data_IF_231475186225
#
_entry.id   IF_231475186225
#
_cell.length_a   1.000
_cell.length_b   1.000
_cell.length_c   1.000
_cell.angle_alpha   90.00
_cell.angle_beta   90.00
_cell.angle_gamma   90.00
#
_symmetry.space_group_name_H-M   'P 1'
#
loop_
_entity.id
_entity.type
_entity.pdbx_description
1 polymer ?
#
# COMPACT_ATOMS: atom_id res chain seq x y z
N UNK A 1 -16.90 9.28 35.38
CA UNK A 1 -16.18 8.56 36.19
C UNK A 1 -14.75 8.31 35.93
N UNK A 2 -13.51 9.08 36.62
CA UNK A 2 -12.26 8.78 36.12
C UNK A 2 -12.51 7.24 36.88
N UNK A 3 -11.26 6.43 36.20
CA UNK A 3 -10.46 4.94 35.98
C UNK A 3 -9.41 5.55 36.40
N UNK A 4 -8.78 5.47 37.32
CA UNK A 4 -7.10 5.93 37.99
C UNK A 4 -6.52 4.22 37.28
N UNK A 5 -5.26 3.82 36.81
CA UNK A 5 -4.78 2.47 36.49
C UNK A 5 -3.71 2.64 37.24
N UNK A 6 -3.34 2.57 38.24
CA UNK A 6 -2.16 2.49 39.50
C UNK A 6 -1.44 0.87 38.76
N UNK A 7 -0.14 1.46 38.40
CA UNK A 7 0.64 0.39 37.83
C UNK A 7 1.85 0.82 39.53
N UNK A 8 1.33 -0.74 40.17
CA UNK A 8 2.11 -0.96 41.45
C UNK A 8 3.87 -1.93 41.03
N UNK A 9 5.14 -1.53 40.46
CA UNK A 9 6.34 -1.90 40.69
C UNK A 9 6.78 -2.82 41.92
N UNK A 10 6.74 -3.71 42.09
CA UNK A 10 7.14 -4.40 43.34
C UNK A 10 8.72 -4.61 43.32
N UNK A 11 9.71 -3.90 43.85
CA UNK A 11 10.85 -4.45 44.07
C UNK A 11 11.62 -3.86 45.06
N UNK A 12 11.99 -4.84 46.02
CA UNK A 12 12.92 -4.98 47.00
C UNK A 12 13.29 -3.66 48.15
N UNK A 13 12.64 -3.83 49.40
CA UNK A 13 12.93 -3.33 50.51
C UNK A 13 14.56 -3.15 50.44
N UNK A 14 15.53 -1.77 50.59
CA UNK A 14 15.85 -1.47 51.87
C UNK A 14 15.92 -0.06 52.31
N UNK A 15 15.53 0.65 53.27
CA UNK A 15 15.24 1.37 54.60
C UNK A 15 14.92 2.60 53.74
N UNK A 16 14.10 3.56 53.64
CA UNK A 16 14.10 4.75 53.63
C UNK A 16 13.30 5.58 52.08
N UNK A 17 11.80 6.39 52.63
CA UNK A 17 11.37 7.10 51.97
C UNK A 17 10.46 6.41 50.95
N UNK A 18 8.96 6.34 50.96
CA UNK A 18 8.15 6.28 49.34
C UNK A 18 8.07 7.32 49.00
N UNK A 19 8.97 7.67 47.82
CA UNK A 19 8.22 8.46 47.11
C UNK A 19 7.39 8.41 45.79
N UNK A 20 6.52 8.13 45.78
CA UNK A 20 5.13 7.96 44.87
C UNK A 20 5.50 8.69 43.84
N UNK A 21 5.75 8.70 42.92
CA UNK A 21 6.05 9.69 41.87
C UNK A 21 4.68 9.46 40.44
N UNK A 22 3.76 10.42 41.18
CA UNK A 22 2.65 9.91 39.98
C UNK A 22 2.67 11.00 38.42
N UNK A 23 3.12 9.94 37.47
CA UNK A 23 3.22 10.25 35.88
C UNK A 23 1.53 10.66 36.04
N UNK A 24 1.42 11.82 35.51
CA UNK A 24 0.56 12.81 34.59
C UNK A 24 0.49 12.23 33.53
N UNK A 25 0.56 11.23 32.56
CA UNK A 25 0.05 10.71 31.37
C UNK A 25 -0.41 12.14 30.54
N UNK A 26 -0.21 12.90 29.84
CA UNK A 26 -1.16 14.38 29.48
C UNK A 26 -2.36 13.63 28.51
N UNK A 27 -3.42 13.56 28.52
CA UNK A 27 -4.58 12.95 27.73
C UNK A 27 -4.36 13.40 26.66
N UNK A 28 -3.91 13.16 25.37
CA UNK A 28 -3.75 13.72 24.38
C UNK A 28 -5.70 14.10 23.64
N UNK A 29 -5.79 15.61 23.99
CA UNK A 29 -6.82 16.00 23.33
C UNK A 29 -7.09 15.32 22.32
N UNK A 30 -8.04 14.84 21.69
CA UNK A 30 -8.41 14.60 20.23
C UNK A 30 -9.45 15.39 20.07
N UNK A 31 -8.82 16.43 19.45
CA UNK A 31 -9.65 17.50 18.94
C UNK A 31 -10.70 16.98 18.25
N UNK A 32 -11.99 17.61 18.73
CA UNK A 32 -13.50 16.67 18.13
C UNK A 32 -13.72 17.51 16.78
N UNK A 33 -13.83 16.36 16.01
CA UNK A 33 -14.36 16.49 14.51
C UNK A 33 -13.93 14.82 13.70
N UNK A 34 -13.59 13.96 14.37
CA UNK A 34 -13.39 13.11 13.38
C UNK A 34 -14.28 11.49 13.75
N UNK A 35 -15.51 11.64 14.64
CA UNK A 35 -15.35 10.32 15.43
C UNK A 35 -16.78 10.11 15.13
N UNK A 36 -17.67 10.90 14.04
CA UNK A 36 -18.25 10.46 13.30
C UNK A 36 -18.15 9.53 11.79
N UNK A 37 -16.98 9.37 11.54
CA UNK A 37 -16.16 8.88 10.24
C UNK A 37 -16.42 7.95 9.66
N UNK A 38 -17.29 6.96 9.04
CA UNK A 38 -16.99 5.66 8.90
C UNK A 38 -15.90 5.24 8.27
N UNK A 39 -15.06 4.24 8.57
CA UNK A 39 -13.85 3.78 8.03
C UNK A 39 -13.80 2.81 6.97
N UNK A 40 -13.38 3.14 6.33
CA UNK A 40 -13.57 2.26 4.99
C UNK A 40 -13.34 0.89 4.98
N UNK A 41 -12.95 0.37 5.70
CA UNK A 41 -13.70 -1.48 6.29
C UNK A 41 -13.10 -1.57 7.54
N UNK A 42 -13.67 -2.65 8.17
CA UNK A 42 -13.13 -3.10 9.42
C UNK A 42 -11.67 -4.00 9.43
N UNK A 43 -10.96 -3.06 10.27
CA UNK A 43 -9.40 -3.22 9.87
C UNK A 43 -8.70 -2.04 9.01
N UNK A 44 -9.43 -0.88 8.55
CA UNK A 44 -8.59 -0.11 7.49
C UNK A 44 -7.83 1.05 9.25
N UNK A 45 -6.51 1.07 8.89
CA UNK A 45 -5.77 1.54 9.58
C UNK A 45 -4.99 2.73 8.71
N UNK A 46 -4.19 4.06 9.83
CA UNK A 46 -3.54 4.50 9.37
C UNK A 46 -4.31 5.85 8.70
N UNK A 47 -3.51 6.65 8.14
CA UNK A 47 -4.30 7.96 7.57
C UNK A 47 -5.40 7.76 6.03
N UNK A 48 -5.51 6.96 5.37
CA UNK A 48 -6.01 5.96 4.61
C UNK A 48 -7.20 5.94 5.01
N UNK A 49 -7.68 5.73 5.84
CA UNK A 49 -8.43 4.95 6.99
C UNK A 49 -10.34 5.50 6.95
N UNK A 50 -10.07 6.71 6.54
CA UNK A 50 -11.51 6.77 6.26
C UNK A 50 -11.73 6.93 4.96
N UNK A 51 -11.32 6.52 3.38
CA UNK A 51 -10.81 6.80 2.36
C UNK A 51 -12.12 6.11 2.11
N UNK A 52 -13.13 6.62 1.31
CA UNK A 52 -14.83 5.87 1.07
C UNK A 52 -14.40 5.44 -0.01
N UNK A 53 -13.73 5.05 -0.90
CA UNK A 53 -13.95 4.29 -2.02
C UNK A 53 -14.85 5.03 -2.88
N UNK A 54 -15.34 3.52 -3.26
CA UNK A 54 -16.99 3.34 -4.39
C UNK A 54 -18.24 3.46 -3.49
N UNK A 55 -18.32 3.99 -2.51
CA UNK A 55 -19.07 3.68 -1.29
C UNK A 55 -20.48 4.72 -1.69
N UNK A 56 -21.26 3.41 -1.59
CA UNK A 56 -22.65 4.08 -2.42
C UNK A 56 -22.87 4.13 -3.86
N UNK A 57 -22.23 4.05 -4.50
CA UNK A 57 -22.16 3.83 -6.05
C UNK A 57 -22.49 2.42 -6.92
N UNK A 58 -22.47 2.44 -7.66
CA UNK A 58 -22.86 1.18 -8.84
C UNK A 58 -21.79 0.12 -8.30
N UNK A 59 -22.23 -1.21 -8.45
CA UNK A 59 -21.70 -2.55 -8.52
C UNK A 59 -21.35 -2.95 -10.58
N UNK A 60 -20.16 -3.21 -10.56
CA UNK A 60 -19.43 -3.52 -11.57
C UNK A 60 -19.07 -5.05 -11.49
N UNK A 61 -19.49 -5.98 -11.84
CA UNK A 61 -18.76 -7.38 -11.76
C UNK A 61 -18.04 -7.56 -13.23
N UNK A 62 -17.04 -8.33 -13.01
CA UNK A 62 -15.71 -8.36 -13.87
C UNK A 62 -15.98 -9.77 -13.70
N UNK A 63 -16.28 -10.27 -15.03
CA UNK A 63 -17.16 -11.41 -15.68
C UNK A 63 -15.73 -12.73 -16.83
N UNK A 64 -14.69 -11.38 -17.10
CA UNK A 64 -14.33 -11.97 -18.16
C UNK A 64 -12.76 -11.49 -17.72
N UNK A 65 -11.42 -12.51 -17.84
CA UNK A 65 -10.19 -12.57 -17.74
C UNK A 65 -9.64 -11.83 -19.00
N UNK A 66 -10.22 -11.28 -20.12
CA UNK A 66 -9.59 -10.68 -20.92
C UNK A 66 -9.10 -9.04 -20.61
N UNK A 67 -8.35 -8.61 -21.78
CA UNK A 67 -8.34 -7.13 -21.38
C UNK A 67 -8.78 -6.38 -22.83
N UNK A 68 -9.50 -6.40 -23.11
CA UNK A 68 -9.98 -5.82 -24.73
C UNK A 68 -10.83 -4.48 -24.47
N UNK A 69 -11.24 -4.47 -23.00
CA UNK A 69 -12.01 -3.06 -22.58
C UNK A 69 -13.45 -3.52 -23.36
N UNK A 70 -14.00 -4.50 -23.66
CA UNK A 70 -15.60 -4.88 -23.66
C UNK A 70 -16.16 -5.41 -22.38
N UNK A 71 -17.63 -5.00 -22.53
CA UNK A 71 -18.11 -5.29 -20.90
C UNK A 71 -18.28 -6.73 -20.75
N UNK A 72 -17.80 -6.46 -19.15
CA UNK A 72 -17.10 -7.64 -18.15
C UNK A 72 -16.26 -7.66 -17.91
N UNK A 73 -15.43 -7.00 -18.71
CA UNK A 73 -13.67 -6.78 -18.60
C UNK A 73 -13.42 -5.80 -17.15
N UNK A 74 -12.16 -6.00 -16.50
CA UNK A 74 -11.59 -4.84 -15.35
C UNK A 74 -11.60 -3.16 -16.34
N UNK A 75 -10.57 -3.29 -17.38
CA UNK A 75 -10.41 -2.29 -18.10
C UNK A 75 -11.68 -1.46 -18.59
N UNK A 76 -12.91 -2.12 -18.89
CA UNK A 76 -14.34 -1.62 -18.92
C UNK A 76 -15.08 -1.12 -17.84
N UNK A 77 -15.00 -1.57 -16.75
CA UNK A 77 -15.47 -1.47 -15.27
C UNK A 77 -14.63 -0.19 -14.68
N UNK A 78 -13.27 0.00 -15.05
CA UNK A 78 -12.70 1.48 -14.90
C UNK A 78 -13.59 2.26 -15.37
N UNK A 79 -13.30 2.10 -16.68
CA UNK A 79 -14.06 3.78 -17.68
C UNK A 79 -14.84 3.99 -17.16
N UNK A 80 -16.00 3.14 -16.04
CA UNK A 80 -17.57 3.45 -16.23
C UNK A 80 -16.94 5.20 -14.83
N UNK A 81 -18.20 5.82 -15.07
CA UNK A 81 -18.46 7.06 -14.68
C UNK A 81 -19.01 7.06 -13.20
N UNK A 82 -18.41 7.78 -12.35
CA UNK A 82 -19.34 7.70 -11.07
C UNK A 82 -18.68 6.77 -10.13
N UNK A 83 -18.99 6.86 -8.40
CA UNK A 83 -18.81 6.01 -7.83
C UNK A 83 -19.22 4.55 -8.11
N UNK A 84 -17.86 3.62 -7.70
CA UNK A 84 -18.25 2.65 -8.50
C UNK A 84 -17.11 1.47 -7.00
N UNK A 85 -17.81 -0.22 -7.17
CA UNK A 85 -16.98 -0.99 -6.44
C UNK A 85 -16.99 -1.80 -7.72
N UNK A 86 -15.86 -2.46 -7.95
CA UNK A 86 -15.44 -3.28 -8.87
C UNK A 86 -15.33 -4.74 -8.41
N UNK A 87 -16.11 -5.99 -8.39
CA UNK A 87 -16.28 -7.28 -7.86
C UNK A 87 -15.88 -8.17 -8.75
N UNK A 88 -15.40 -9.09 -8.73
CA UNK A 88 -14.82 -10.34 -9.47
C UNK A 88 -15.73 -11.58 -8.95
N UNK A 89 -16.19 -11.93 -10.75
CA UNK A 89 -16.94 -13.56 -10.51
C UNK A 89 -16.14 -14.49 -11.19
N UNK A 90 -14.87 -14.20 -12.00
CA UNK A 90 -14.07 -14.80 -12.08
C UNK A 90 -12.41 -14.78 -11.28
N UNK A 91 -11.67 -15.82 -11.32
CA UNK A 91 -10.65 -16.31 -10.65
C UNK A 91 -9.04 -16.53 -11.87
N UNK A 92 -8.16 -15.36 -11.78
CA UNK A 92 -7.63 -15.77 -12.83
C UNK A 92 -6.24 -14.98 -12.88
N UNK A 93 -5.47 -14.93 -14.04
CA UNK A 93 -4.63 -13.89 -14.57
C UNK A 93 -5.04 -13.22 -15.44
N UNK A 94 -5.16 -11.90 -15.56
CA UNK A 94 -5.51 -10.92 -16.27
C UNK A 94 -4.56 -10.25 -17.27
N UNK A 95 -3.76 -11.02 -18.32
CA UNK A 95 -2.96 -10.64 -19.00
C UNK A 95 -3.39 -9.25 -20.31
N UNK A 96 -2.75 -8.15 -19.05
CA UNK A 96 -2.59 -6.59 -19.75
C UNK A 96 -2.67 -6.61 -21.08
N UNK A 97 -3.20 -5.81 -21.86
CA UNK A 97 -2.85 -5.60 -23.50
C UNK A 97 -1.91 -4.08 -23.27
N UNK A 98 -2.09 -3.69 -22.40
CA UNK A 98 -1.10 -1.74 -21.74
C UNK A 98 -1.19 -2.00 -20.03
N UNK A 99 -0.59 -0.78 -20.09
CA UNK A 99 -0.99 -0.13 -18.88
C UNK A 99 -2.30 -0.23 -18.59
N UNK A 100 -2.76 -0.42 -17.55
CA UNK A 100 -3.96 -0.01 -16.33
C UNK A 100 -4.12 1.15 -15.79
N UNK A 101 -5.12 1.86 -15.56
CA UNK A 101 -4.90 2.82 -14.70
C UNK A 101 -6.20 3.68 -14.15
N UNK A 102 -6.26 3.34 -12.80
CA UNK A 102 -7.43 4.16 -12.53
C UNK A 102 -7.73 5.49 -13.11
N UNK A 103 -8.81 5.83 -13.47
CA UNK A 103 -9.05 7.66 -14.70
C UNK A 103 -10.38 8.38 -13.88
N UNK A 104 -11.00 7.78 -12.42
CA UNK A 104 -11.97 8.18 -11.99
C UNK A 104 -12.46 7.85 -10.82
N UNK A 105 -12.30 9.07 -9.73
CA UNK A 105 -12.35 9.53 -8.63
C UNK A 105 -13.36 8.36 -7.40
N UNK A 106 -13.32 8.14 -6.50
CA UNK A 106 -14.55 7.46 -6.27
C UNK A 106 -14.49 5.93 -6.43
N UNK A 107 -13.44 5.31 -6.46
CA UNK A 107 -13.04 3.59 -6.56
C UNK A 107 -12.93 2.55 -5.69
N UNK A 108 -13.90 1.55 -5.73
CA UNK A 108 -12.99 0.27 -4.64
C UNK A 108 -13.16 -0.64 -5.40
N UNK A 109 -11.96 -1.62 -6.04
CA UNK A 109 -11.73 -2.41 -6.62
C UNK A 109 -11.60 -3.61 -5.16
N UNK A 110 -12.32 -4.47 -5.05
CA UNK A 110 -12.62 -5.65 -4.33
C UNK A 110 -12.21 -6.95 -4.84
N UNK A 111 -11.02 -7.38 -4.63
CA UNK A 111 -10.54 -8.46 -5.47
C UNK A 111 -10.69 -9.79 -4.45
N UNK A 112 -10.92 -9.60 -3.50
CA UNK A 112 -11.52 -10.25 -2.05
C UNK A 112 -12.75 -11.14 -2.93
N UNK A 113 -13.44 -10.22 -3.40
CA UNK A 113 -14.66 -11.27 -4.43
C UNK A 113 -14.46 -12.26 -5.22
N UNK A 114 -13.49 -12.00 -6.04
CA UNK A 114 -12.89 -13.17 -6.85
C UNK A 114 -12.84 -14.54 -5.88
N UNK A 115 -13.54 -15.80 -6.43
CA UNK A 115 -13.28 -17.33 -5.51
C UNK A 115 -11.90 -17.76 -5.64
N UNK A 116 -11.16 -17.43 -6.53
CA UNK A 116 -9.71 -17.74 -6.55
C UNK A 116 -8.81 -17.04 -6.50
N UNK A 117 -8.72 -15.45 -6.47
CA UNK A 117 -8.12 -14.32 -6.49
C UNK A 117 -7.49 -13.81 -8.02
N UNK A 118 -7.80 -12.74 -8.19
CA UNK A 118 -6.97 -11.83 -9.51
C UNK A 118 -5.52 -11.65 -9.17
N UNK A 119 -4.96 -11.68 -10.51
CA UNK A 119 -3.67 -11.36 -10.74
C UNK A 119 -3.55 -10.51 -12.13
N UNK A 120 -2.71 -9.37 -12.08
CA UNK A 120 -2.86 -8.85 -13.27
C UNK A 120 -1.54 -8.42 -13.44
N UNK A 121 -1.20 -9.10 -15.20
CA UNK A 121 0.21 -9.28 -15.65
C UNK A 121 0.54 -8.42 -16.69
N UNK A 122 1.93 -8.06 -17.18
CA UNK A 122 2.69 -8.09 -18.31
C UNK A 122 2.36 -6.92 -18.58
N UNK A 123 1.68 -5.34 -17.54
CA UNK A 123 1.67 -4.58 -17.20
C UNK A 123 1.77 -3.67 -16.32
N UNK A 124 2.12 -2.40 -15.74
CA UNK A 124 1.73 -1.99 -15.08
C UNK A 124 0.65 -1.78 -14.60
N UNK A 125 0.22 -1.24 -12.94
CA UNK A 125 -1.13 -1.06 -12.59
C UNK A 125 -1.08 0.64 -11.61
N UNK A 126 -1.45 2.00 -12.25
CA UNK A 126 -1.28 3.04 -12.12
C UNK A 126 -2.45 3.40 -11.38
N UNK A 127 -2.69 4.00 -9.97
CA UNK A 127 -3.44 5.11 -9.41
C UNK A 127 -3.63 6.37 -9.87
N UNK A 128 -4.23 6.96 -10.94
CA UNK A 128 -4.48 7.89 -11.47
C UNK A 128 -5.53 9.32 -10.68
N UNK A 129 -6.20 8.35 -9.47
CA UNK A 129 -7.52 9.15 -9.37
C UNK A 129 -7.61 9.26 -7.92
N UNK A 130 -8.42 10.03 -7.01
CA UNK A 130 -8.29 10.10 -5.74
C UNK A 130 -9.78 9.34 -5.02
N UNK A 131 -9.63 9.09 -3.71
CA UNK A 131 -9.90 8.08 -3.28
C UNK A 131 -10.66 6.77 -3.22
N UNK A 132 -9.45 6.30 -3.83
CA UNK A 132 -9.31 4.52 -4.28
C UNK A 132 -9.50 3.70 -3.11
N UNK A 133 -10.11 2.87 -2.97
CA UNK A 133 -9.17 1.29 -2.42
C UNK A 133 -9.22 0.30 -3.17
N UNK A 134 -8.18 -0.03 -2.84
CA UNK A 134 -7.68 -1.29 -4.03
C UNK A 134 -7.63 -2.72 -2.92
N UNK A 135 -7.81 -3.75 -2.95
CA UNK A 135 -7.66 -5.00 -1.80
C UNK A 135 -7.63 -6.50 -2.87
N UNK A 136 -6.67 -6.82 -2.20
CA UNK A 136 -6.90 -8.55 -2.78
C UNK A 136 -6.21 -8.63 -3.99
N UNK A 137 -5.31 -7.76 -4.22
CA UNK A 137 -4.81 -8.08 -6.37
C UNK A 137 -3.71 -8.23 -6.10
N UNK A 138 -2.72 -9.51 -6.78
CA UNK A 138 -1.68 -9.90 -7.13
C UNK A 138 -1.46 -8.74 -8.56
N UNK A 139 0.01 -8.01 -8.55
CA UNK A 139 0.60 -7.15 -9.55
C UNK A 139 1.58 -8.12 -9.72
N UNK A 140 1.85 -8.34 -11.26
CA UNK A 140 3.04 -9.19 -11.44
C UNK A 140 3.37 -8.53 -13.45
N UNK A 141 3.66 -7.32 -13.65
CA UNK A 141 3.83 -6.66 -14.49
C UNK A 141 4.92 -7.77 -15.11
N UNK A 142 6.53 -7.98 -14.82
CA UNK A 142 7.05 -8.82 -15.65
C UNK A 142 7.81 -7.72 -16.55
N UNK A 143 8.69 -8.03 -17.52
CA UNK A 143 9.57 -7.55 -18.88
C UNK A 143 8.99 -7.68 -19.80
N UNK A 144 7.66 -8.58 -20.60
CA UNK A 144 8.01 -8.72 -21.60
C UNK A 144 6.68 -7.91 -22.24
N UNK A 145 6.29 -6.67 -21.63
CA UNK A 145 5.87 -5.33 -22.24
C UNK A 145 7.54 -5.06 -23.06
N UNK A 146 8.67 -5.22 -22.46
CA UNK A 146 9.73 -4.29 -23.31
C UNK A 146 9.19 -2.65 -22.44
N UNK A 147 8.71 -2.47 -21.64
CA UNK A 147 8.65 -1.00 -20.66
C UNK A 147 9.44 -1.30 -19.35
N UNK A 148 9.20 -0.49 -18.55
CA UNK A 148 9.90 0.07 -17.28
C UNK A 148 8.53 0.00 -16.29
N UNK A 149 7.71 -0.65 -16.44
CA UNK A 149 6.48 -0.69 -15.14
C UNK A 149 6.67 -0.52 -13.80
N UNK A 150 6.32 0.13 -12.74
CA UNK A 150 5.96 -0.40 -11.59
C UNK A 150 4.90 -1.01 -11.53
N UNK A 151 4.85 -1.84 -10.50
CA UNK A 151 3.79 -2.83 -10.38
C UNK A 151 2.55 -2.47 -10.11
N UNK A 152 2.48 -1.86 -8.82
CA UNK A 152 1.24 -0.69 -8.46
C UNK A 152 2.26 0.41 -8.13
N UNK A 153 1.24 1.51 -9.15
CA UNK A 153 2.53 3.00 -8.87
C UNK A 153 1.18 4.02 -8.56
N UNK A 154 1.89 5.30 -8.17
CA UNK A 154 0.87 6.29 -8.13
C UNK A 154 1.40 7.52 -7.97
N UNK A 155 1.50 8.80 -8.44
CA UNK A 155 1.41 10.23 -8.18
C UNK A 155 0.80 11.16 -7.38
N UNK A 156 1.02 12.17 -6.62
CA UNK A 156 0.00 13.42 -6.24
C UNK A 156 -1.02 12.73 -5.59
N UNK A 157 -1.38 11.84 -5.17
CA UNK A 157 -3.28 11.17 -5.08
C UNK A 157 -3.37 11.34 -4.10
N UNK A 158 -4.54 11.73 -3.79
CA UNK A 158 -5.09 11.46 -1.84
C UNK A 158 -6.33 10.53 -1.74
N UNK A 159 -6.77 10.15 -0.32
CA UNK A 159 -7.72 9.65 -0.17
C UNK A 159 -7.47 7.88 -0.71
N UNK A 160 -6.49 7.55 -0.46
CA UNK A 160 -5.96 6.02 -1.10
C UNK A 160 -5.65 4.65 0.12
N UNK A 161 -6.41 3.98 -0.29
CA UNK A 161 -5.96 2.71 0.49
C UNK A 161 -5.89 1.46 -0.05
N UNK A 162 -4.44 1.10 0.06
CA UNK A 162 -4.05 -0.07 -0.75
C UNK A 162 -4.22 -1.18 0.43
N UNK A 163 -4.96 -1.95 0.45
CA UNK A 163 -4.62 -3.31 0.92
C UNK A 163 -4.36 -4.91 0.97
N UNK A 164 -4.00 -5.73 1.45
CA UNK A 164 -3.81 -7.35 1.14
C UNK A 164 -3.51 -7.12 -0.02
N UNK A 165 -2.49 -6.16 -1.00
CA UNK A 165 -1.98 -6.79 -1.92
C UNK A 165 -0.52 -7.29 -1.79
N UNK A 166 -0.32 -7.71 -3.13
CA UNK A 166 1.32 -8.87 -3.27
C UNK A 166 1.52 -8.17 -4.60
N UNK A 167 2.62 -7.23 -4.80
CA UNK A 167 3.28 -6.69 -6.40
C UNK A 167 5.09 -7.54 -6.22
N UNK A 168 4.64 -8.13 -7.36
CA UNK A 168 6.30 -8.95 -7.64
C UNK A 168 7.00 -8.73 -9.18
N UNK A 169 8.10 -8.91 -9.58
CA UNK A 169 8.51 -8.76 -10.94
C UNK A 169 8.41 -7.52 -11.72
N UNK A 170 8.26 -6.16 -11.12
CA UNK A 170 8.73 -5.04 -11.77
C UNK A 170 9.81 -4.92 -11.83
N UNK A 171 9.95 -4.09 -13.44
CA UNK A 171 11.13 -3.60 -14.06
C UNK A 171 11.58 -2.28 -12.96
N UNK A 172 10.81 -1.67 -12.73
CA UNK A 172 11.59 -0.40 -12.04
C UNK A 172 10.69 -0.43 -10.00
N UNK A 173 10.04 -0.17 -9.81
CA UNK A 173 9.71 -0.47 -8.34
C UNK A 173 8.42 -1.15 -8.37
N UNK A 174 8.31 -2.03 -7.01
CA UNK A 174 6.82 -2.54 -7.04
C UNK A 174 5.74 -2.39 -6.48
N UNK A 175 6.01 -1.49 -5.80
CA UNK A 175 4.65 -0.43 -4.74
C UNK A 175 5.61 0.79 -5.04
N UNK A 176 4.85 1.89 -5.74
CA UNK A 176 5.65 3.00 -5.96
C UNK A 176 4.48 4.04 -6.10
N UNK A 177 4.22 4.51 -4.83
CA UNK A 177 3.16 5.35 -4.49
C UNK A 177 4.11 6.39 -3.64
N UNK A 178 4.30 7.81 -4.63
CA UNK A 178 4.93 8.63 -4.39
C UNK A 178 3.90 10.27 -4.07
N UNK A 179 4.04 11.08 -3.24
CA UNK A 179 3.43 12.22 -2.86
C UNK A 179 1.97 12.37 -2.52
N UNK A 180 1.18 10.99 -1.72
CA UNK A 180 0.28 11.03 -1.59
C UNK A 180 -0.09 11.33 0.05
N UNK A 181 -1.17 11.95 -0.18
CA UNK A 181 -1.94 12.55 1.11
C UNK A 181 -3.30 11.52 1.65
N UNK A 182 -3.39 11.63 3.07
CA UNK A 182 -4.49 10.66 3.70
C UNK A 182 -4.62 9.38 3.24
N UNK A 183 -3.22 8.71 2.70
CA UNK A 183 -3.40 7.36 2.48
C UNK A 183 -2.72 7.03 3.30
N UNK A 184 -2.64 5.35 2.82
CA UNK A 184 -2.33 4.18 3.85
C UNK A 184 -2.13 3.04 2.55
N UNK A 185 -0.74 1.93 3.04
CA UNK A 185 -0.43 0.80 2.55
C UNK A 185 -0.02 -0.34 3.56
N UNK A 186 -1.33 -1.66 3.58
CA UNK A 186 -1.41 -1.63 4.90
C UNK A 186 -1.22 -3.32 4.35
N UNK A 187 -0.86 -4.43 4.96
CA UNK A 187 -0.90 -5.97 4.59
C UNK A 187 -0.50 -6.16 3.48
N UNK A 188 0.48 -5.56 3.07
CA UNK A 188 0.87 -5.68 1.14
C UNK A 188 2.50 -6.47 1.19
N UNK A 189 2.64 -7.11 -0.10
CA UNK A 189 4.10 -7.38 0.46
C UNK A 189 4.57 -6.91 -1.06
N UNK A 190 5.60 -6.28 -1.13
CA UNK A 190 6.40 -5.99 -2.80
C UNK A 190 7.69 -6.59 -1.96
N UNK A 191 8.00 -7.51 -3.35
CA UNK A 191 8.78 -8.59 -3.36
C UNK A 191 9.66 -9.40 -4.93
N UNK A 192 10.70 -9.66 -4.95
CA UNK A 192 11.32 -10.29 -6.09
C UNK A 192 11.17 -8.83 -7.47
N UNK A 193 11.53 -8.29 -7.27
CA UNK A 193 11.87 -6.67 -8.49
C UNK A 193 12.69 -7.18 -9.54
N UNK A 194 12.70 -7.15 -10.64
CA UNK A 194 13.52 -7.51 -11.43
C UNK A 194 15.07 -6.72 -12.00
N UNK A 195 15.82 -6.51 -11.02
CA UNK A 195 17.17 -5.91 -11.06
C UNK A 195 18.09 -5.82 -12.26
N UNK A 196 17.91 -7.00 -12.78
CA UNK A 196 18.71 -7.45 -13.99
C UNK A 196 17.72 -7.32 -15.52
N UNK A 197 16.60 -7.12 -15.70
CA UNK A 197 15.56 -6.58 -16.67
C UNK A 197 15.93 -5.41 -17.50
N UNK A 198 15.63 -4.92 -18.44
CA UNK A 198 15.69 -3.93 -19.37
C UNK A 198 15.45 -2.77 -18.91
N UNK A 199 16.56 -2.20 -18.12
CA UNK A 199 15.38 -0.56 -17.47
C UNK A 199 16.74 -0.03 -18.05
N UNK A 200 16.50 1.29 -18.30
CA UNK A 200 17.39 2.50 -19.54
C UNK A 200 18.75 2.65 -18.03
N UNK A 201 18.46 3.35 -16.81
CA UNK A 201 19.58 3.41 -15.86
C UNK A 201 20.07 2.15 -15.73
N UNK A 202 20.06 1.16 -16.07
CA UNK A 202 20.73 -0.04 -15.85
C UNK A 202 20.07 -1.61 -14.74
N UNK A 203 20.90 -1.84 -13.85
CA UNK A 203 20.44 -2.18 -12.99
C UNK A 203 19.61 -1.84 -12.25
N UNK A 204 18.62 -2.05 -12.15
CA UNK A 204 17.43 -1.19 -11.38
C UNK A 204 16.11 -2.31 -10.41
N UNK A 205 15.49 -1.88 -10.71
CA UNK A 205 14.18 -3.12 -9.81
C UNK A 205 14.07 -2.97 -7.96
N UNK A 206 12.98 -2.03 -7.56
CA UNK A 206 13.07 -2.01 -6.23
C UNK A 206 11.86 -2.30 -5.70
N UNK A 207 11.92 -2.58 -4.18
CA UNK A 207 10.55 -2.80 -3.34
C UNK A 207 9.72 -2.04 -3.36
N UNK A 208 10.07 -0.75 -3.40
CA UNK A 208 9.14 0.48 -3.54
C UNK A 208 9.68 2.08 -3.26
N UNK A 209 8.76 2.95 -3.49
CA UNK A 209 9.47 4.16 -3.61
C UNK A 209 8.04 4.97 -3.33
N UNK A 210 8.28 5.24 -1.91
CA UNK A 210 7.34 6.11 -0.80
C UNK A 210 7.88 7.75 -0.63
N UNK A 211 8.35 8.54 -1.28
CA UNK A 211 8.53 9.68 -1.13
C UNK A 211 7.53 11.02 -0.81
N UNK A 212 7.65 12.34 -0.62
CA UNK A 212 6.96 12.98 -1.02
C UNK A 212 5.36 13.33 -0.44
N UNK A 213 4.93 12.36 0.82
CA UNK A 213 3.78 12.46 1.29
C UNK A 213 3.50 13.19 1.88
N UNK A 214 2.07 13.69 2.15
CA UNK A 214 1.22 14.13 3.49
C UNK A 214 0.32 13.56 4.07
N UNK A 215 0.37 13.02 5.37
CA UNK A 215 -0.28 12.51 6.42
C UNK A 215 -0.63 10.83 5.41
N UNK A 216 0.42 10.18 5.20
CA UNK A 216 0.47 8.76 4.87
C UNK A 216 1.15 7.94 5.66
N UNK A 217 0.82 6.55 5.60
CA UNK A 217 0.91 5.68 6.92
C UNK A 217 1.36 4.17 5.67
N UNK A 218 2.63 3.35 6.09
CA UNK A 218 3.08 2.00 6.04
C UNK A 218 2.44 1.24 7.22
N UNK A 219 1.54 0.33 6.81
CA UNK A 219 1.09 -0.57 8.28
C UNK A 219 1.49 -1.87 7.59
N UNK A 220 2.42 -2.24 8.61
CA UNK A 220 2.84 -3.85 7.74
C UNK A 220 2.86 -4.13 6.72
N UNK A 221 4.01 -3.84 6.11
CA UNK A 221 4.56 -4.27 4.61
C UNK A 221 6.01 -4.99 5.10
N UNK A 222 5.30 -6.26 4.06
CA UNK A 222 6.53 -6.66 4.16
C UNK A 222 7.47 -6.38 2.47
N UNK A 223 8.11 -5.96 2.55
CA UNK A 223 9.42 -5.46 1.44
C UNK A 223 10.70 -6.38 1.77
N UNK A 224 10.50 -7.02 0.64
CA UNK A 224 11.94 -7.93 0.13
C UNK A 224 12.21 -7.34 -1.28
N UNK A 225 13.36 -6.82 -1.19
CA UNK A 225 14.08 -6.60 -2.41
C UNK A 225 15.17 -7.88 -2.39
N UNK A 226 14.80 -8.98 -2.57
CA UNK A 226 15.56 -9.84 -3.38
C UNK A 226 16.64 -9.36 -4.68
N UNK A 227 18.07 -9.52 -4.88
CA UNK A 227 18.85 -9.21 -5.32
C UNK A 227 18.65 -10.82 -5.64
N UNK A 228 17.66 -11.54 -6.85
CA UNK A 228 18.11 -12.54 -7.33
C UNK A 228 18.93 -12.80 -8.07
N UNK A 229 20.70 -13.03 -7.29
CA UNK A 229 21.27 -12.77 -8.31
C UNK A 229 21.49 -14.53 -8.69
N UNK A 230 21.04 -14.82 -9.68
CA UNK A 230 21.91 -16.51 -10.51
C UNK A 230 22.91 -16.59 -9.90
N UNK A 231 23.23 -16.77 -9.09
CA UNK A 231 24.31 -18.33 -8.68
C UNK A 231 24.35 -18.17 -7.18
N UNK A 232 24.59 -19.54 -7.04
CA UNK A 232 24.91 -20.14 -5.32
C UNK A 232 24.68 -19.89 -3.96
N UNK A 233 23.73 -20.26 -3.61
CA UNK A 233 23.28 -21.04 -2.68
C UNK A 233 23.86 -20.12 -1.45
N UNK A 234 22.88 -19.41 -1.09
CA UNK A 234 23.02 -18.58 0.04
C UNK A 234 21.10 -18.57 0.76
N UNK A 235 21.00 -19.02 2.16
CA UNK A 235 20.01 -19.06 2.77
C UNK A 235 19.27 -17.58 2.55
N UNK A 236 17.57 -17.92 2.36
CA UNK A 236 16.62 -16.48 2.60
C UNK A 236 16.72 -16.28 3.94
N UNK A 237 17.03 -14.93 4.12
CA UNK A 237 16.14 -14.70 5.72
C UNK A 237 16.77 -13.04 5.40
N UNK A 238 14.69 -12.46 5.23
CA UNK A 238 14.51 -11.43 5.16
C UNK A 238 13.28 -10.98 5.62
N UNK A 239 13.08 -10.81 6.71
CA UNK A 239 11.90 -10.34 7.82
C UNK A 239 11.97 -8.76 7.87
N UNK A 240 11.88 -7.77 6.94
CA UNK A 240 11.66 -6.71 7.49
C UNK A 240 10.36 -6.39 7.59
N UNK A 241 9.89 -6.20 8.03
CA UNK A 241 8.30 -5.79 9.05
C UNK A 241 8.47 -4.01 8.93
N UNK A 242 8.36 -3.49 8.56
CA UNK A 242 8.85 -1.76 8.32
C UNK A 242 7.26 -1.03 8.69
N UNK A 243 7.42 -0.96 10.37
CA UNK A 243 6.03 -0.11 10.31
C UNK A 243 6.33 1.98 10.07
N UNK A 244 6.18 2.36 9.52
CA UNK A 244 6.19 3.93 9.25
C UNK A 244 4.97 4.81 9.74
N UNK A 245 4.47 5.53 10.43
CA UNK A 245 4.10 6.94 10.57
C UNK A 245 4.54 7.99 10.31
N UNK A 246 4.19 8.59 8.87
CA UNK A 246 5.04 9.53 8.54
C UNK A 246 3.74 11.12 9.23
N UNK A 247 3.93 11.83 10.37
CA UNK A 247 3.92 12.86 10.71
C UNK A 247 4.48 13.52 10.00
N UNK A 248 3.88 14.72 8.52
CA UNK A 248 4.42 16.05 8.11
C UNK A 248 6.07 15.87 8.46
N UNK A 249 6.46 15.55 6.72
CA UNK A 249 7.92 15.69 6.83
C UNK A 249 8.46 16.94 6.26
N UNK A 250 8.36 18.25 6.81
CA UNK A 250 8.69 19.54 6.73
C UNK A 250 10.18 18.70 5.66
N UNK A 251 10.33 18.76 4.88
CA UNK A 251 11.84 19.29 4.05
C UNK A 251 12.06 20.39 3.96
N UNK A 252 13.16 20.83 4.03
CA UNK A 252 13.81 22.16 3.35
C UNK A 252 14.38 21.31 2.52
N UNK A 253 14.33 21.77 1.15
CA UNK A 253 14.72 21.58 0.01
C UNK A 253 16.08 21.00 -0.15
N UNK A 254 16.35 19.64 -0.45
CA UNK A 254 17.25 19.36 -1.80
C UNK A 254 18.26 18.24 -1.17
N UNK A 255 18.44 17.33 -0.40
CA UNK A 255 19.23 16.67 0.21
C UNK A 255 18.65 15.79 0.58
N UNK A 256 18.77 14.44 -0.36
CA UNK A 256 18.58 12.66 0.01
C UNK A 256 19.46 12.34 1.18
N UNK A 257 19.31 11.73 2.21
CA UNK A 257 20.21 11.09 3.13
C UNK A 257 19.78 9.97 2.76
N UNK A 258 20.61 9.57 1.38
CA UNK A 258 20.13 8.22 0.79
C UNK A 258 21.54 6.99 0.64
N UNK A 259 22.20 7.60 1.40
CA UNK A 259 23.98 7.01 1.50
C UNK A 259 24.34 6.18 2.28
N UNK A 260 23.65 5.94 3.75
CA UNK A 260 23.69 5.13 4.50
C UNK A 260 23.21 3.28 4.48
N UNK A 261 22.78 3.38 3.11
CA UNK A 261 22.89 1.58 3.61
C UNK A 261 23.94 0.77 4.42
N UNK A 262 23.10 0.73 5.67
CA UNK A 262 24.11 -0.30 6.86
C UNK A 262 24.17 -1.33 6.07
N UNK A 263 25.65 -1.37 6.57
CA UNK A 263 25.33 -3.33 6.05
C UNK A 263 24.54 -4.25 6.67
N UNK A 264 24.15 -5.30 6.22
CA UNK A 264 23.55 -6.31 6.86
C UNK A 264 24.53 -7.16 6.98
#
# INVERSE_FOLDING_TARGET
MKRKLVYVCLLAMVAGGMMSFSYDIPEKQETGGREDRVISFPGAEGHGRYTTGGRGGKVYHVTSLEDDGSQGTLRWALKQNGPKTIVFDVAGTIHLKSELRTGKDHLTIAGQTSPGGICLADYGFSINSNNVIIRFLRFRPGEASGKEPDGLGGCDKKDIMVDHCSVSWSVDECLSVYGMENSTVQWCIGSEALRKATHVKGAHGYGGNWGGHKAFSIESLASATVVAERSTGIPFSARSCIRYVTERCDCPTGLWPGDNLLPL
#
